data_IF_254104182701
#
_entry.id   IF_254104182701
#
_cell.length_a   1.000
_cell.length_b   1.000
_cell.length_c   1.000
_cell.angle_alpha   90.00
_cell.angle_beta   90.00
_cell.angle_gamma   90.00
#
_symmetry.space_group_name_H-M   'P 1'
#
loop_
_entity.id
_entity.type
_entity.pdbx_description
1 polymer ?
#
# COMPACT_ATOMS: atom_id res chain seq x y z
N UNK A 1 -45.40 11.53 -0.59
CA UNK A 1 -44.79 10.43 -0.91
C UNK A 1 -43.57 10.48 -0.71
N UNK A 2 -42.47 9.52 0.14
CA UNK A 2 -41.24 9.22 0.72
C UNK A 2 -40.80 8.69 -0.65
N UNK A 3 -39.96 9.45 -1.46
CA UNK A 3 -39.07 9.27 -2.37
C UNK A 3 -38.13 8.84 -1.78
N UNK A 4 -37.79 7.21 -1.88
CA UNK A 4 -37.05 6.32 -1.46
C UNK A 4 -35.56 6.77 -2.99
N UNK A 5 -34.65 7.24 -2.61
CA UNK A 5 -33.59 7.27 -3.00
C UNK A 5 -33.30 5.70 -2.99
N UNK A 6 -33.10 4.78 -3.60
CA UNK A 6 -31.92 3.89 -4.14
C UNK A 6 -30.68 4.34 -4.10
N UNK A 7 -29.45 3.52 -3.42
CA UNK A 7 -28.28 4.34 -3.71
C UNK A 7 -28.18 4.29 -4.89
N UNK A 8 -28.50 5.04 -5.79
CA UNK A 8 -27.87 4.87 -7.36
C UNK A 8 -26.69 5.32 -7.19
N UNK A 9 -25.81 4.31 -7.75
CA UNK A 9 -24.42 4.88 -7.98
C UNK A 9 -24.21 6.56 -8.54
N UNK A 10 -23.40 6.96 -7.64
CA UNK A 10 -23.09 8.23 -7.73
C UNK A 10 -22.33 8.31 -8.78
N UNK A 11 -23.11 8.82 -9.88
CA UNK A 11 -22.57 8.99 -11.45
C UNK A 11 -21.53 10.34 -11.26
N UNK A 12 -19.84 9.55 -11.73
CA UNK A 12 -18.81 9.90 -11.10
C UNK A 12 -18.05 9.17 -9.91
N UNK A 13 -18.84 8.78 -9.41
CA UNK A 13 -17.40 7.63 -8.49
C UNK A 13 -16.77 7.05 -9.11
N UNK A 14 -15.36 7.63 -9.41
CA UNK A 14 -14.27 7.26 -9.34
C UNK A 14 -13.95 5.28 -9.76
N UNK A 15 -14.74 5.03 -10.91
CA UNK A 15 -14.56 3.53 -11.23
C UNK A 15 -13.61 2.81 -10.91
N UNK A 16 -13.75 1.65 -9.23
CA UNK A 16 -12.41 1.57 -9.21
C UNK A 16 -12.13 0.32 -9.97
N UNK A 17 -10.75 0.35 -10.64
CA UNK A 17 -10.71 -0.47 -12.01
C UNK A 17 -10.99 -1.97 -11.72
N UNK A 18 -12.01 -2.46 -13.05
CA UNK A 18 -12.36 -3.57 -12.67
C UNK A 18 -11.08 -4.58 -12.78
N UNK A 19 -11.09 -5.96 -11.81
CA UNK A 19 -9.87 -6.61 -11.53
C UNK A 19 -9.41 -6.98 -13.15
N UNK A 20 -8.02 -6.84 -12.87
CA UNK A 20 -7.44 -7.52 -14.22
C UNK A 20 -7.17 -8.99 -14.49
N UNK A 21 -7.89 -9.70 -13.46
CA UNK A 21 -8.30 -10.99 -13.76
C UNK A 21 -9.65 -11.50 -12.23
N UNK A 22 -10.25 -12.41 -12.50
CA UNK A 22 -11.21 -12.54 -11.27
C UNK A 22 -11.11 -12.34 -9.79
N UNK A 23 -9.85 -12.71 -9.62
CA UNK A 23 -9.28 -12.68 -8.24
C UNK A 23 -7.85 -11.66 -7.51
N UNK A 24 -7.89 -10.64 -8.24
CA UNK A 24 -6.34 -9.64 -7.93
C UNK A 24 -7.17 -8.23 -7.72
N UNK A 25 -6.98 -7.55 -7.14
CA UNK A 25 -6.97 -5.99 -6.37
C UNK A 25 -6.35 -5.27 -6.56
N UNK A 26 -6.10 -4.06 -6.94
CA UNK A 26 -5.42 -3.02 -6.63
C UNK A 26 -6.16 -2.23 -5.34
N UNK A 27 -4.65 -2.64 -4.13
CA UNK A 27 -5.10 -1.34 -2.79
C UNK A 27 -3.98 -0.37 -3.21
N UNK A 28 -4.75 0.53 -3.85
CA UNK A 28 -4.25 1.95 -4.02
C UNK A 28 -5.74 2.78 -4.09
N UNK A 29 -5.28 4.34 -3.48
CA UNK A 29 -6.12 5.28 -3.20
C UNK A 29 -5.81 5.51 -4.93
N UNK A 30 -7.12 6.71 -5.73
CA UNK A 30 -7.15 6.86 -7.47
C UNK A 30 -5.30 7.38 -7.56
N UNK A 31 -5.11 7.12 -8.66
CA UNK A 31 -3.86 6.80 -9.16
C UNK A 31 -3.88 6.98 -10.77
N UNK A 32 -3.00 8.11 -11.10
CA UNK A 32 -2.90 8.16 -12.77
C UNK A 32 -1.88 7.51 -13.47
N UNK A 33 -0.94 6.78 -13.17
CA UNK A 33 0.51 6.43 -13.52
C UNK A 33 0.27 4.84 -12.79
N UNK A 34 0.52 3.88 -13.49
CA UNK A 34 1.85 2.79 -12.57
C UNK A 34 3.08 3.50 -12.97
N UNK A 35 4.11 2.87 -12.03
CA UNK A 35 5.62 3.86 -12.49
C UNK A 35 6.22 2.73 -11.94
N UNK A 36 6.93 3.24 -11.38
CA UNK A 36 8.16 2.35 -10.75
C UNK A 36 9.36 3.44 -9.77
N UNK A 37 9.56 3.12 -8.41
CA UNK A 37 10.13 3.38 -7.67
C UNK A 37 11.18 2.60 -7.13
N UNK A 38 13.00 3.01 -6.98
CA UNK A 38 13.79 2.82 -6.17
C UNK A 38 13.98 2.74 -4.47
N UNK A 39 13.91 1.17 -4.15
CA UNK A 39 13.51 1.67 -2.99
C UNK A 39 15.02 2.20 -1.99
N UNK A 40 14.76 2.35 -0.84
CA UNK A 40 15.75 2.93 0.16
C UNK A 40 15.89 1.99 1.51
N UNK A 41 17.15 0.88 1.28
CA UNK A 41 17.47 0.19 2.32
C UNK A 41 16.90 0.43 3.86
N UNK A 42 16.28 -0.01 4.12
CA UNK A 42 15.34 -0.80 5.90
C UNK A 42 14.21 1.04 5.86
N UNK A 43 13.89 1.58 4.67
CA UNK A 43 12.95 2.68 4.83
C UNK A 43 11.52 1.97 4.78
N UNK A 44 10.66 2.19 5.31
CA UNK A 44 9.68 1.43 5.49
C UNK A 44 8.50 2.94 5.08
N UNK A 45 8.21 2.08 3.20
CA UNK A 45 7.40 3.14 2.90
C UNK A 45 5.76 2.72 3.14
N UNK A 46 4.62 3.85 3.51
CA UNK A 46 3.23 3.47 4.26
C UNK A 46 2.16 4.23 3.64
N UNK A 47 0.92 3.62 2.72
CA UNK A 47 0.35 4.16 2.12
C UNK A 47 -1.34 3.84 2.62
N UNK A 48 -2.10 4.48 2.90
CA UNK A 48 -3.41 4.34 3.52
C UNK A 48 -4.49 3.95 2.59
N UNK A 49 -5.20 2.71 2.83
CA UNK A 49 -6.07 2.36 2.12
C UNK A 49 -7.40 1.69 2.56
N UNK A 50 -8.46 1.70 1.74
CA UNK A 50 -9.83 1.22 2.70
C UNK A 50 -10.33 0.88 1.85
N UNK A 51 -10.88 -0.65 1.74
CA UNK A 51 -12.29 -1.67 1.12
C UNK A 51 -13.45 -1.29 1.38
N UNK A 52 -13.89 -1.27 0.29
CA UNK A 52 -15.23 -1.30 -0.45
C UNK A 52 -16.03 -2.59 0.52
N UNK A 53 -15.62 -3.83 0.21
CA UNK A 53 -16.07 -5.09 0.81
C UNK A 53 -15.30 -5.74 2.03
N UNK A 54 -15.49 -6.14 2.55
CA UNK A 54 -14.70 -7.36 3.55
C UNK A 54 -13.68 -8.69 2.33
N UNK A 55 -12.53 -8.63 3.13
CA UNK A 55 -11.51 -9.49 2.03
C UNK A 55 -10.57 -10.57 3.16
N UNK A 56 -10.71 -11.71 2.28
CA UNK A 56 -10.10 -12.56 2.94
C UNK A 56 -8.35 -12.26 1.69
N UNK A 57 -7.51 -11.99 2.19
CA UNK A 57 -6.03 -11.90 0.86
C UNK A 57 -5.55 -12.98 1.62
N UNK A 58 -5.34 -14.13 0.06
CA UNK A 58 -4.86 -15.19 0.11
C UNK A 58 -3.34 -15.09 -0.37
N UNK A 59 -3.06 -13.94 -0.95
CA UNK A 59 -1.58 -13.64 -2.24
C UNK A 59 -1.45 -11.90 -2.03
N UNK A 60 -0.75 -12.34 -1.84
CA UNK A 60 0.47 -11.11 -1.65
C UNK A 60 1.38 -11.06 -3.10
N UNK A 61 1.57 -9.61 -3.90
CA UNK A 61 2.33 -9.76 -4.71
C UNK A 61 3.05 -8.39 -4.63
N UNK A 62 4.30 -8.54 -5.29
CA UNK A 62 5.00 -7.11 -6.21
C UNK A 62 5.94 -7.67 -7.07
N UNK A 63 6.18 -6.46 -8.18
CA UNK A 63 7.07 -6.65 -9.22
C UNK A 63 8.08 -5.57 -9.25
N UNK A 64 9.30 -6.63 -9.38
CA UNK A 64 10.86 -5.99 -9.26
C UNK A 64 11.04 -6.08 -10.61
N UNK A 65 11.14 -4.61 -10.86
CA UNK A 65 11.60 -4.00 -12.40
C UNK A 65 13.34 -3.87 -12.27
N UNK A 66 14.06 -3.57 -11.29
CA UNK A 66 15.62 -3.75 -11.26
C UNK A 66 15.65 -4.75 -9.71
N UNK A 67 16.34 -5.53 -10.39
CA UNK A 67 16.67 -6.36 -9.22
C UNK A 67 17.94 -5.41 -8.32
N UNK A 68 18.52 -6.32 -6.95
CA UNK A 68 19.25 -5.59 -6.50
C UNK A 68 19.83 -7.07 -5.77
N UNK A 69 20.71 -7.52 -5.88
CA UNK A 69 21.53 -8.72 -5.29
C UNK A 69 21.58 -9.17 -4.09
N UNK A 70 21.12 -10.02 -3.66
CA UNK A 70 21.32 -10.39 -2.03
C UNK A 70 19.95 -9.54 -1.28
N UNK A 71 19.02 -9.10 -2.36
CA UNK A 71 18.11 -8.22 -1.11
C UNK A 71 16.70 -8.72 -0.94
N UNK A 72 16.19 -8.34 0.07
CA UNK A 72 14.67 -8.81 0.35
C UNK A 72 13.61 -7.58 0.31
N UNK A 73 12.36 -8.03 0.15
CA UNK A 73 11.29 -6.72 0.11
C UNK A 73 10.48 -7.66 1.24
N UNK A 74 9.72 -7.03 2.27
CA UNK A 74 9.10 -7.11 2.85
C UNK A 74 7.56 -6.16 2.61
N UNK A 75 6.49 -6.68 2.87
CA UNK A 75 4.82 -6.46 2.75
C UNK A 75 4.07 -6.55 3.93
N UNK A 76 3.31 -5.65 4.24
CA UNK A 76 2.86 -5.77 5.99
C UNK A 76 1.56 -4.84 5.45
N UNK A 77 0.73 -5.04 6.45
CA UNK A 77 -0.41 -4.51 6.55
C UNK A 77 -0.83 -4.08 8.34
N UNK A 78 -0.76 -2.64 8.43
CA UNK A 78 -0.96 -2.30 9.95
C UNK A 78 -2.20 -1.68 9.91
N UNK A 79 -2.90 -1.46 11.14
CA UNK A 79 -4.22 -0.76 11.97
C UNK A 79 -3.59 0.78 11.51
N UNK A 80 -4.84 1.98 11.33
CA UNK A 80 -4.58 3.54 11.15
C UNK A 80 -5.37 3.35 13.13
N UNK A 81 -4.07 4.76 13.38
CA UNK A 81 -4.32 5.43 14.52
C UNK A 81 -4.63 6.67 14.59
N UNK A 82 -5.41 7.48 14.29
CA UNK A 82 -5.45 9.14 14.10
C UNK A 82 -4.50 9.66 12.64
N UNK A 83 -4.91 8.61 11.76
CA UNK A 83 -4.01 8.56 10.21
C UNK A 83 -2.70 8.53 9.88
N UNK A 84 -2.37 7.49 10.85
CA UNK A 84 -0.92 7.08 11.14
C UNK A 84 -0.89 5.32 11.11
N UNK A 85 0.19 4.92 10.42
CA UNK A 85 0.55 3.53 10.77
C UNK A 85 0.46 3.09 12.25
N UNK A 86 0.00 2.08 12.94
CA UNK A 86 -0.39 1.72 14.51
C UNK A 86 0.37 0.43 14.25
N UNK A 87 -0.75 -0.36 15.25
CA UNK A 87 -0.22 -2.02 15.12
C UNK A 87 -0.29 -2.82 13.93
N UNK A 88 1.15 -3.66 13.46
CA UNK A 88 1.21 -4.31 12.14
C UNK A 88 0.01 -5.93 12.71
N UNK A 89 -0.82 -5.66 11.62
CA UNK A 89 -1.68 -6.99 11.75
C UNK A 89 -1.16 -7.81 11.08
N UNK A 90 -0.69 -7.88 9.69
CA UNK A 90 0.17 -8.66 8.90
C UNK A 90 1.01 -8.75 7.92
N UNK A 91 2.04 -9.62 7.92
CA UNK A 91 3.20 -9.38 6.96
C UNK A 91 3.71 -10.99 6.23
N UNK A 92 4.37 -10.38 5.29
CA UNK A 92 4.64 -11.32 4.70
C UNK A 92 5.96 -11.71 5.26
N UNK A 93 6.33 -13.12 4.80
CA UNK A 93 7.80 -13.32 5.22
C UNK A 93 8.57 -12.42 3.79
N UNK A 94 10.14 -12.49 3.70
CA UNK A 94 10.94 -11.49 3.00
C UNK A 94 10.93 -12.40 1.49
N UNK A 95 10.41 -11.54 0.60
CA UNK A 95 10.24 -11.88 -0.88
C UNK A 95 11.98 -11.51 -1.42
N UNK A 96 11.87 -12.43 -2.75
CA UNK A 96 13.42 -12.22 -2.83
C UNK A 96 13.29 -10.78 -3.71
N UNK A 97 14.38 -10.12 -4.16
CA UNK A 97 14.49 -8.80 -5.01
C UNK A 97 15.53 -8.80 -5.58
N UNK A 98 16.27 -9.80 -5.42
CA UNK A 98 17.73 -9.85 -6.23
C UNK A 98 17.21 -10.68 -7.66
N UNK A 99 16.30 -10.96 -7.94
CA UNK A 99 16.03 -11.13 -9.23
C UNK A 99 14.54 -10.18 -9.95
N UNK A 100 14.77 -10.10 -10.99
CA UNK A 100 13.25 -8.90 -11.75
C UNK A 100 12.59 -10.22 -11.80
N UNK A 101 10.85 -9.43 -11.77
CA UNK A 101 9.56 -10.10 -12.38
C UNK A 101 8.84 -9.44 -10.87
N UNK A 102 7.05 -10.24 -11.14
CA UNK A 102 6.44 -10.72 -10.06
C UNK A 102 6.91 -11.61 -9.08
N UNK A 103 6.87 -10.99 -8.28
CA UNK A 103 7.53 -12.25 -6.74
C UNK A 103 5.70 -12.24 -5.72
N UNK A 104 5.21 -13.57 -5.67
CA UNK A 104 4.13 -13.84 -4.88
C UNK A 104 4.26 -14.30 -3.35
N UNK A 105 3.99 -13.82 -2.46
CA UNK A 105 3.52 -14.56 -1.25
C UNK A 105 1.97 -15.33 -1.27
N UNK A 106 1.92 -16.51 -1.27
CA UNK A 106 1.07 -17.11 -1.48
C UNK A 106 -0.09 -18.08 0.29
N UNK A 107 -0.60 -18.04 -0.14
CA UNK A 107 -1.73 -18.99 1.21
C UNK A 107 -1.62 -18.47 2.54
N UNK A 108 -1.82 -16.97 2.09
CA UNK A 108 -2.15 -16.09 3.25
C UNK A 108 -3.83 -16.69 3.78
N UNK A 109 -3.87 -15.67 4.90
CA UNK A 109 -5.47 -15.53 5.27
C UNK A 109 -5.24 -14.08 6.17
N UNK A 110 -5.38 -13.11 5.25
CA UNK A 110 -5.30 -11.93 5.92
C UNK A 110 -6.65 -11.53 5.57
N UNK A 111 -7.49 -11.58 6.82
CA UNK A 111 -8.66 -10.68 7.37
C UNK A 111 -9.51 -9.39 6.84
N UNK A 112 -9.57 -8.53 6.09
CA UNK A 112 -9.89 -7.17 6.24
C UNK A 112 -10.78 -6.70 6.15
N UNK A 113 -11.62 -5.93 7.39
CA UNK A 113 -13.31 -5.55 7.27
C UNK A 113 -13.11 -3.98 6.23
N UNK A 114 -14.00 -4.67 5.55
CA UNK A 114 -14.84 -3.27 4.70
C UNK A 114 -15.24 -1.64 5.50
N UNK A 115 -14.44 -0.77 5.41
CA UNK A 115 -14.48 0.57 5.90
C UNK A 115 -13.68 1.06 6.83
N UNK A 116 -12.80 0.25 7.22
CA UNK A 116 -11.33 0.01 7.57
C UNK A 116 -10.28 0.72 7.36
N UNK A 117 -9.93 1.86 7.90
CA UNK A 117 -8.64 2.34 7.57
C UNK A 117 -7.44 1.38 7.69
N UNK A 118 -6.99 0.88 6.65
CA UNK A 118 -5.40 0.02 6.68
C UNK A 118 -4.53 0.88 6.18
N UNK A 119 -2.70 0.53 6.66
CA UNK A 119 -2.15 1.18 6.02
C UNK A 119 -1.02 -0.15 5.00
N UNK A 120 -1.05 0.13 3.85
CA UNK A 120 0.36 -0.88 3.49
C UNK A 120 1.55 -0.55 3.72
N UNK A 121 2.20 -1.38 3.94
CA UNK A 121 3.85 -0.98 4.11
C UNK A 121 4.38 -1.88 3.26
N UNK A 122 5.62 -1.30 2.77
CA UNK A 122 6.82 -1.96 2.18
C UNK A 122 8.20 -1.58 2.46
N UNK A 123 9.05 -2.90 3.02
CA UNK A 123 10.31 -2.61 3.55
C UNK A 123 11.46 -3.09 2.27
N UNK A 124 12.54 -2.68 2.27
CA UNK A 124 13.25 -3.62 1.37
C UNK A 124 15.09 -3.37 2.35
N UNK A 125 15.43 -4.81 2.53
CA UNK A 125 16.80 -4.65 3.04
C UNK A 125 18.46 -3.40 2.00
N UNK A 126 17.85 -3.76 0.66
CA UNK A 126 18.69 -3.26 0.21
C UNK A 126 17.37 -1.66 -1.23
N UNK A 127 18.05 -1.48 -2.15
CA UNK A 127 17.83 -0.87 -2.96
C UNK A 127 17.22 -1.28 -4.57
N UNK A 128 16.47 -2.09 -4.05
CA UNK A 128 15.77 -2.85 -5.80
C UNK A 128 14.38 -1.54 -6.00
N UNK A 129 13.99 -1.75 -7.80
CA UNK A 129 13.43 -0.88 -8.21
C UNK A 129 12.19 -1.54 -8.05
N UNK A 130 11.19 -1.30 -7.52
CA UNK A 130 9.44 -1.79 -7.67
C UNK A 130 8.34 -1.19 -8.16
N UNK A 131 7.85 -1.82 -8.83
CA UNK A 131 6.26 -1.08 -8.81
C UNK A 131 6.02 -0.10 -8.40
N UNK A 132 5.03 0.51 -8.53
CA UNK A 132 5.18 1.77 -8.39
C UNK A 132 3.83 2.99 -8.59
N UNK A 133 2.83 3.21 -7.71
CA UNK A 133 2.26 4.47 -8.57
C UNK A 133 2.56 5.90 -8.43
N UNK A 134 1.90 6.94 -9.04
CA UNK A 134 2.50 7.95 -9.23
C UNK A 134 0.53 8.44 -8.66
N UNK A 135 -0.14 8.81 -7.24
CA UNK A 135 -0.99 9.07 -7.27
C UNK A 135 -1.85 10.48 -8.20
N UNK A 136 -2.71 10.19 -8.12
CA UNK A 136 -3.49 11.47 -8.52
C UNK A 136 -3.27 12.74 -7.74
N UNK A 137 -3.46 13.76 -8.21
CA UNK A 137 -2.88 15.28 -7.22
C UNK A 137 -3.98 15.67 -6.65
N UNK A 138 -4.78 14.89 -6.29
CA UNK A 138 -6.08 15.35 -5.52
C UNK A 138 -6.30 14.65 -3.58
N UNK A 139 -5.04 13.54 -3.68
CA UNK A 139 -4.54 13.19 -2.25
C UNK A 139 -4.88 14.09 -1.38
N UNK A 140 -5.13 14.72 -0.77
CA UNK A 140 -4.93 15.73 0.17
C UNK A 140 -4.57 14.93 1.45
N UNK A 141 -3.42 15.07 2.01
CA UNK A 141 -2.88 13.87 3.60
C UNK A 141 -2.73 16.10 3.92
N UNK A 142 -3.31 16.33 5.78
CA UNK A 142 -2.86 17.59 5.57
C UNK A 142 -2.40 16.75 7.18
N UNK A 143 -1.61 16.97 7.18
CA UNK A 143 -0.24 16.98 8.51
C UNK A 143 -0.05 18.57 8.69
N UNK A 144 -0.89 19.32 9.59
CA UNK A 144 -0.52 20.62 10.66
C UNK A 144 -1.27 21.52 9.75
N UNK A 145 -0.82 22.62 9.11
CA UNK A 145 -1.34 24.24 8.77
C UNK A 145 -0.62 24.24 7.35
N UNK A 146 -0.01 23.35 6.89
CA UNK A 146 0.37 23.63 5.42
C UNK A 146 -0.34 21.81 4.40
N UNK A 147 -0.93 22.39 3.84
CA UNK A 147 -2.09 21.64 2.50
C UNK A 147 -0.64 21.36 1.60
N UNK A 148 -0.18 20.32 1.52
CA UNK A 148 0.47 19.83 0.84
C UNK A 148 -0.07 18.47 -0.15
N UNK A 149 -0.11 18.53 -1.34
CA UNK A 149 -0.41 17.16 -1.91
C UNK A 149 1.12 15.83 -1.58
N UNK A 150 0.42 14.99 -1.20
CA UNK A 150 1.65 13.34 -0.72
C UNK A 150 0.95 12.40 -1.20
N UNK A 151 1.69 11.79 -1.95
CA UNK A 151 1.41 10.71 -2.45
C UNK A 151 1.62 9.48 -1.34
N UNK A 152 2.39 9.40 -0.04
CA UNK A 152 1.99 8.38 0.86
C UNK A 152 3.55 9.26 1.95
N UNK A 153 3.81 7.85 3.02
CA UNK A 153 4.58 8.78 4.18
C UNK A 153 5.80 7.34 4.27
N UNK A 154 6.52 8.03 4.43
CA UNK A 154 7.78 7.24 5.06
C UNK A 154 8.84 7.41 6.40
N UNK A 155 9.14 6.19 6.69
CA UNK A 155 9.97 6.20 8.05
C UNK A 155 11.09 5.00 7.85
N UNK A 156 12.27 6.13 8.03
CA UNK A 156 13.91 5.15 8.03
C UNK A 156 13.89 4.69 9.36
N UNK A 157 13.64 3.40 9.25
CA UNK A 157 13.63 2.46 10.56
C UNK A 157 15.45 2.10 10.93
N UNK A 158 15.98 1.71 11.27
CA UNK A 158 17.46 1.18 12.25
C UNK A 158 17.67 -0.06 11.60
N UNK A 159 17.13 -0.88 11.43
CA UNK A 159 17.11 -2.04 10.63
C UNK A 159 16.30 -2.70 9.42
N UNK A 160 16.25 -3.63 8.86
CA UNK A 160 15.10 -4.57 8.32
C UNK A 160 14.30 -5.38 8.92
N UNK A 161 12.82 -5.59 8.72
CA UNK A 161 12.05 -5.99 9.59
C UNK A 161 10.66 -5.32 9.95
N UNK A 162 9.52 -5.49 9.58
CA UNK A 162 8.40 -4.28 9.96
C UNK A 162 8.20 -4.87 10.99
N UNK A 163 8.16 -3.29 12.24
CA UNK A 163 7.98 -3.86 13.46
C UNK A 163 6.50 -4.10 13.86
N UNK A 164 6.66 -4.70 15.20
CA UNK A 164 5.17 -4.67 15.78
C UNK A 164 4.10 -3.81 16.11
N UNK A 165 4.84 -2.65 15.87
CA UNK A 165 3.97 -1.59 16.24
C UNK A 165 5.18 0.14 15.47
N UNK A 166 3.99 1.04 14.74
CA UNK A 166 4.62 2.13 14.02
C UNK A 166 4.28 3.15 15.14
N UNK A 167 4.23 3.32 15.88
CA UNK A 167 3.33 3.81 17.67
C UNK A 167 4.72 4.86 17.57
N UNK A 168 4.06 6.53 17.49
CA UNK A 168 5.26 7.47 17.79
C UNK A 168 6.37 7.32 17.11
N UNK A 169 6.41 6.46 15.83
CA UNK A 169 7.22 7.45 14.70
C UNK A 169 6.85 8.54 13.63
N UNK A 170 8.29 9.02 13.74
CA UNK A 170 7.99 10.27 13.08
C UNK A 170 8.06 9.75 11.10
N UNK A 171 6.88 10.53 10.91
CA UNK A 171 6.53 9.86 9.11
C UNK A 171 7.41 11.27 8.75
N UNK A 172 7.87 11.07 7.48
CA UNK A 172 8.15 12.06 6.63
C UNK A 172 6.95 11.66 5.15
N UNK A 173 6.40 12.90 4.88
CA UNK A 173 5.85 12.80 4.01
C UNK A 173 6.35 13.00 2.74
N UNK A 174 5.57 12.28 1.49
CA UNK A 174 6.36 12.27 -0.01
C UNK A 174 5.44 12.43 -0.98
N UNK A 175 5.92 13.77 -1.84
CA UNK A 175 5.59 13.50 -3.45
C UNK A 175 5.91 12.58 -4.48
N UNK A 176 7.07 11.43 -4.19
CA UNK A 176 7.00 10.18 -5.08
C UNK A 176 6.43 9.34 -5.22
N UNK A 177 6.49 8.83 -6.16
CA UNK A 177 5.58 7.12 -6.56
C UNK A 177 5.93 6.40 -4.91
N UNK A 178 4.79 5.83 -4.94
CA UNK A 178 5.06 5.04 -3.68
C UNK A 178 4.72 4.00 -4.56
N UNK A 179 5.77 3.32 -3.54
CA UNK A 179 5.59 1.42 -4.30
C UNK A 179 4.46 0.81 -3.60
N UNK A 180 3.98 -0.27 -4.69
CA UNK A 180 2.31 -1.05 -4.27
C UNK A 180 2.60 -2.44 -4.30
N UNK A 181 1.93 -3.20 -3.82
CA UNK A 181 1.52 -4.53 -3.44
C UNK A 181 0.20 -4.73 -4.42
N UNK A 182 0.20 -5.94 -4.84
CA UNK A 182 -1.17 -6.28 -5.29
C UNK A 182 -1.71 -7.37 -4.22
N UNK A 183 -3.36 -7.27 -4.11
CA UNK A 183 -3.63 -8.50 -3.36
C UNK A 183 -4.51 -9.40 -3.93
N UNK A 184 -4.43 -10.98 -4.29
CA UNK A 184 -5.43 -11.75 -4.69
C UNK A 184 -6.06 -12.33 -3.13
N UNK A 185 -7.25 -13.06 -3.76
CA UNK A 185 -8.03 -13.48 -2.37
C UNK A 185 -8.76 -14.34 -3.22
#
# INVERSE_FOLDING_TARGET
GNVKLAPSSVAGGASIPSPLSANYYFVAPLFTATSTVALTANRIYAIPFVLSVSKTITTIGITVSTAASGTTVQVGVYSDSDGSPNALLYSTSSLDSGTTGFKTYTNQSWSLSAGATYWLAIQSNGTPTVGAITPVSNLVYCSGTTFARQNGIYYSAASYGLPSSLSGVSWTPTTAAMPIAVFGY
#
